data_IF_769388823077
#
_entry.id   IF_769388823077
#
_cell.length_a   1.000
_cell.length_b   1.000
_cell.length_c   1.000
_cell.angle_alpha   90.00
_cell.angle_beta   90.00
_cell.angle_gamma   90.00
#
_symmetry.space_group_name_H-M   'P 1'
#
loop_
_entity.id
_entity.type
_entity.pdbx_description
1 polymer ?
#
# COMPACT_ATOMS: atom_id res chain seq x y z
N UNK A 1 83.81 31.41 26.07
CA UNK A 1 83.42 29.92 26.00
C UNK A 1 81.33 29.60 26.19
N UNK A 2 80.46 30.87 25.97
CA UNK A 2 79.58 31.08 25.94
C UNK A 2 78.56 31.32 24.59
N UNK A 3 79.07 31.55 23.85
CA UNK A 3 78.60 31.70 22.56
C UNK A 3 78.46 30.70 21.82
N UNK A 4 79.07 29.66 21.55
CA UNK A 4 78.80 28.05 21.11
C UNK A 4 77.70 27.44 21.41
N UNK A 5 77.51 27.38 22.73
CA UNK A 5 76.48 26.71 23.26
C UNK A 5 74.86 27.27 22.68
N UNK A 6 74.88 28.22 22.91
CA UNK A 6 73.44 29.11 22.31
C UNK A 6 73.36 28.72 20.47
N UNK A 7 73.77 29.34 19.80
CA UNK A 7 73.93 28.63 18.27
C UNK A 7 73.37 26.77 17.95
N UNK A 8 74.10 25.67 19.31
CA UNK A 8 73.94 24.51 19.38
C UNK A 8 72.17 24.72 19.78
N UNK A 9 72.34 25.06 20.64
CA UNK A 9 70.77 25.01 21.07
C UNK A 9 69.41 25.47 20.39
N UNK A 10 69.94 26.68 19.34
CA UNK A 10 68.95 27.12 18.37
C UNK A 10 68.85 26.05 17.30
N UNK A 11 69.60 25.52 17.12
CA UNK A 11 69.56 24.87 16.04
C UNK A 11 69.47 23.02 16.28
N UNK A 12 69.33 22.94 17.74
CA UNK A 12 68.60 21.66 18.12
C UNK A 12 66.59 22.19 18.03
N UNK A 13 66.49 23.39 18.72
CA UNK A 13 65.31 23.64 18.48
C UNK A 13 64.76 23.93 17.03
N UNK A 14 64.97 24.43 15.83
CA UNK A 14 64.80 24.51 14.72
C UNK A 14 64.56 22.47 13.93
N UNK A 15 65.60 22.09 14.65
CA UNK A 15 65.17 20.65 14.11
C UNK A 15 63.71 19.99 14.36
N UNK A 16 63.86 20.28 15.64
CA UNK A 16 62.43 19.83 16.40
C UNK A 16 61.11 20.36 15.93
N UNK A 17 61.15 22.09 15.51
CA UNK A 17 60.25 22.79 14.49
C UNK A 17 59.84 22.14 13.55
N UNK A 18 61.00 21.93 12.64
CA UNK A 18 60.86 21.51 11.45
C UNK A 18 61.07 19.46 10.82
N UNK A 19 61.33 19.16 12.29
CA UNK A 19 61.16 17.42 12.06
C UNK A 19 59.74 17.16 12.55
N UNK A 20 58.84 17.92 13.11
CA UNK A 20 57.17 17.69 13.69
C UNK A 20 56.34 17.79 12.45
N UNK A 21 56.89 18.71 11.56
CA UNK A 21 55.89 19.19 10.59
C UNK A 21 55.69 17.89 8.70
N UNK A 22 56.64 16.54 8.93
CA UNK A 22 56.68 15.63 7.95
C UNK A 22 55.47 14.56 8.30
N UNK A 23 55.49 14.10 9.86
CA UNK A 23 54.47 13.28 10.84
C UNK A 23 53.23 13.63 11.11
N UNK A 24 52.77 14.97 10.59
CA UNK A 24 51.40 15.49 11.04
C UNK A 24 50.54 14.94 9.41
N UNK A 25 51.60 15.32 8.76
CA UNK A 25 50.35 15.50 7.06
C UNK A 25 50.06 13.67 6.42
N UNK A 26 50.87 12.60 7.00
CA UNK A 26 50.35 11.55 6.85
C UNK A 26 48.89 10.92 7.58
N UNK A 27 48.88 11.80 8.79
CA UNK A 27 47.73 11.24 9.53
C UNK A 27 46.56 12.13 9.46
N UNK A 28 46.75 13.41 8.86
CA UNK A 28 45.40 13.72 8.09
C UNK A 28 45.08 13.47 6.59
N UNK A 29 45.91 13.27 5.91
CA UNK A 29 45.74 12.37 4.73
C UNK A 29 45.15 11.09 4.79
N UNK A 30 45.65 10.19 5.84
CA UNK A 30 44.53 8.67 6.36
C UNK A 30 43.11 9.33 6.97
N UNK A 31 43.39 10.62 7.48
CA UNK A 31 42.16 10.99 7.71
C UNK A 31 41.28 11.60 6.84
N UNK A 32 41.59 12.15 5.86
CA UNK A 32 40.72 12.69 4.89
C UNK A 32 40.40 11.19 3.84
N UNK A 33 40.95 10.18 3.73
CA UNK A 33 40.59 9.09 3.24
C UNK A 33 39.52 8.22 3.94
N UNK A 34 39.68 8.42 4.86
CA UNK A 34 38.94 7.37 5.93
C UNK A 34 37.64 8.36 5.73
N UNK A 35 37.92 9.64 5.93
CA UNK A 35 36.28 10.41 6.22
C UNK A 35 36.26 10.48 4.24
N UNK A 36 36.34 10.35 3.64
CA UNK A 36 35.98 10.00 1.94
C UNK A 36 35.10 8.84 2.03
N UNK A 37 35.97 8.14 2.53
CA UNK A 37 35.21 6.13 2.50
C UNK A 37 33.87 6.34 3.24
N UNK A 38 34.51 6.99 4.39
CA UNK A 38 32.93 7.16 5.51
C UNK A 38 31.95 7.81 4.57
N UNK A 39 32.06 8.55 4.06
CA UNK A 39 31.25 9.28 3.59
C UNK A 39 30.43 8.57 2.48
N UNK A 40 31.02 8.06 1.56
CA UNK A 40 30.55 7.11 0.71
C UNK A 40 29.71 5.85 0.81
N UNK A 41 30.33 5.61 2.23
CA UNK A 41 29.55 4.16 2.67
C UNK A 41 27.77 4.63 3.64
N UNK A 42 28.08 5.97 3.76
CA UNK A 42 26.81 7.00 4.63
C UNK A 42 25.64 7.02 2.90
N UNK A 43 26.43 7.67 2.17
CA UNK A 43 25.94 7.78 1.06
C UNK A 43 25.36 6.60 0.18
N UNK A 44 26.09 5.64 0.24
CA UNK A 44 25.60 4.02 -0.20
C UNK A 44 24.41 3.57 0.71
N UNK A 45 24.41 3.62 2.07
CA UNK A 45 23.33 3.36 2.87
C UNK A 45 22.40 3.97 2.91
N UNK A 46 22.41 5.71 2.79
CA UNK A 46 21.23 6.71 2.39
C UNK A 46 20.67 5.82 1.18
N UNK A 47 20.88 5.71 0.50
CA UNK A 47 20.91 5.02 -1.15
C UNK A 47 20.03 3.98 -1.14
N UNK A 48 20.45 2.91 -0.36
CA UNK A 48 19.88 1.34 0.09
C UNK A 48 18.68 1.66 0.56
N UNK A 49 19.05 2.65 1.84
CA UNK A 49 17.45 2.52 2.44
C UNK A 49 16.13 3.60 1.68
N UNK A 50 16.46 4.85 1.06
CA UNK A 50 15.82 5.07 0.02
C UNK A 50 14.98 4.17 -0.58
N UNK A 51 15.76 2.89 -1.35
CA UNK A 51 15.27 1.84 -2.57
C UNK A 51 14.62 1.13 -1.99
N UNK A 52 14.96 0.60 -0.39
CA UNK A 52 14.63 -0.45 0.21
C UNK A 52 12.98 0.15 0.62
N UNK A 53 12.80 1.41 1.12
CA UNK A 53 11.87 2.03 1.85
C UNK A 53 10.83 1.89 0.70
N UNK A 54 10.99 2.84 -1.41
CA UNK A 54 10.58 3.03 -1.85
C UNK A 54 9.90 1.21 -2.84
N UNK A 55 10.76 0.29 -2.29
CA UNK A 55 10.41 -1.04 -3.03
C UNK A 55 8.90 -1.43 -1.82
N UNK A 56 9.20 -1.39 -0.67
CA UNK A 56 8.52 -1.76 0.50
C UNK A 56 7.12 -0.78 0.54
N UNK A 57 7.01 0.55 0.44
CA UNK A 57 6.08 1.03 -0.15
C UNK A 57 5.49 1.15 -1.33
N UNK A 58 5.80 0.68 -2.63
CA UNK A 58 5.10 0.00 -3.61
C UNK A 58 4.82 -1.44 -3.34
N UNK A 59 5.26 -2.47 -2.80
CA UNK A 59 4.50 -3.71 -2.52
C UNK A 59 3.47 -3.32 -1.44
N UNK A 60 3.55 -2.46 -0.33
CA UNK A 60 1.96 -2.22 0.59
C UNK A 60 1.27 -1.74 -0.23
N UNK A 61 1.66 -0.49 -1.56
CA UNK A 61 0.78 -0.35 -2.13
C UNK A 61 0.24 -1.53 -3.08
N UNK A 62 0.42 -2.24 -3.86
CA UNK A 62 0.12 -3.29 -4.40
C UNK A 62 -0.53 -4.09 -3.69
N UNK A 63 -0.14 -4.49 -2.62
CA UNK A 63 -1.08 -5.44 -1.25
C UNK A 63 -2.26 -4.88 -0.54
N UNK A 64 -2.32 -3.11 -1.03
CA UNK A 64 -3.53 -2.98 0.16
C UNK A 64 -4.39 -2.31 -1.34
N UNK A 65 -3.51 -2.78 -2.42
CA UNK A 65 -4.80 -2.26 -3.99
C UNK A 65 -5.36 -4.11 -4.07
N UNK A 66 -4.83 -5.15 -3.76
CA UNK A 66 -5.09 -6.18 -3.72
C UNK A 66 -5.92 -6.77 -3.13
N UNK A 67 -5.64 -6.35 -1.73
CA UNK A 67 -7.00 -6.61 -0.53
C UNK A 67 -7.85 -5.81 -0.96
N UNK A 68 -7.89 -4.76 -1.51
CA UNK A 68 -8.82 -3.87 -1.63
C UNK A 68 -9.83 -4.36 -2.50
N UNK A 69 -8.92 -5.02 -4.04
CA UNK A 69 -9.69 -5.61 -5.16
C UNK A 69 -10.28 -6.49 -4.29
N UNK A 70 -9.72 -7.92 -3.46
CA UNK A 70 -10.52 -8.81 -3.21
C UNK A 70 -11.76 -8.69 -1.93
N UNK A 71 -11.87 -7.70 -1.59
CA UNK A 71 -12.46 -7.01 -0.95
C UNK A 71 -13.69 -7.20 -1.37
N UNK A 72 -13.66 -6.13 -2.62
CA UNK A 72 -14.41 -5.57 -3.41
C UNK A 72 -15.35 -6.35 -4.33
N UNK A 73 -14.30 -7.50 -4.99
CA UNK A 73 -14.38 -8.47 -5.28
C UNK A 73 -16.07 -9.49 -4.59
N UNK A 74 -15.53 -9.59 -2.99
CA UNK A 74 -16.54 -10.55 -2.11
C UNK A 74 -17.93 -9.79 -1.79
N UNK A 75 -17.46 -8.24 -1.70
CA UNK A 75 -18.80 -7.40 -1.47
C UNK A 75 -19.82 -7.39 -2.59
N UNK A 76 -19.06 -7.11 -3.76
CA UNK A 76 -19.75 -7.20 -5.32
C UNK A 76 -20.41 -8.53 -4.96
N UNK A 77 -19.80 -9.65 -4.90
CA UNK A 77 -20.58 -10.86 -4.89
C UNK A 77 -21.23 -11.14 -4.35
N UNK A 78 -21.12 -10.76 -2.72
CA UNK A 78 -22.43 -10.65 -1.82
C UNK A 78 -23.46 -10.04 -2.12
N UNK A 79 -23.23 -9.38 -3.41
CA UNK A 79 -24.11 -7.96 -3.43
C UNK A 79 -25.14 -8.96 -4.62
N UNK A 80 -24.49 -9.55 -5.63
CA UNK A 80 -25.00 -10.39 -6.26
C UNK A 80 -25.55 -11.56 -5.84
N UNK A 81 -25.29 -12.03 -5.29
CA UNK A 81 -25.87 -12.93 -3.95
C UNK A 81 -27.19 -12.55 -3.31
N UNK A 82 -27.41 -11.66 -2.60
CA UNK A 82 -28.41 -11.48 -2.38
C UNK A 82 -29.26 -10.22 -3.43
N UNK A 83 -29.00 -10.42 -4.53
CA UNK A 83 -29.79 -9.25 -5.49
C UNK A 83 -30.64 -11.16 -6.30
N UNK A 84 -29.75 -11.63 -6.47
CA UNK A 84 -30.30 -12.72 -7.02
C UNK A 84 -31.39 -13.94 -5.60
N UNK A 85 -31.10 -13.55 -4.66
CA UNK A 85 -31.76 -13.91 -3.34
C UNK A 85 -33.52 -13.12 -3.66
N UNK A 86 -33.11 -11.90 -3.98
CA UNK A 86 -34.54 -10.79 -4.21
C UNK A 86 -34.99 -10.77 -4.95
N UNK A 87 -34.37 -11.77 -6.06
CA UNK A 87 -35.45 -11.52 -7.37
C UNK A 87 -35.75 -13.55 -7.09
N UNK A 88 -35.19 -14.42 -6.54
CA UNK A 88 -36.17 -15.54 -5.91
C UNK A 88 -37.35 -15.28 -5.01
N UNK A 89 -37.01 -14.09 -4.53
CA UNK A 89 -38.27 -13.71 -3.28
C UNK A 89 -39.31 -13.07 -4.27
N UNK A 90 -38.72 -12.25 -5.35
CA UNK A 90 -40.17 -11.38 -6.06
C UNK A 90 -40.71 -12.41 -6.96
N UNK A 91 -40.84 -13.22 -7.46
CA UNK A 91 -41.36 -14.14 -8.21
C UNK A 91 -41.60 -15.31 -7.95
N UNK A 92 -42.72 -15.62 -7.50
CA UNK A 92 -43.20 -16.77 -7.30
C UNK A 92 -43.12 -17.36 -8.64
N UNK A 93 -42.39 -18.03 -9.62
CA UNK A 93 -41.71 -18.63 -10.90
C UNK A 93 -42.29 -20.35 -10.32
N UNK A 94 -43.37 -20.47 -11.01
CA UNK A 94 -43.69 -22.05 -10.71
C UNK A 94 -42.28 -22.55 -11.58
N UNK A 95 -41.45 -23.11 -10.30
CA UNK A 95 -40.09 -23.89 -10.67
C UNK A 95 -40.63 -25.42 -11.43
N UNK A 96 -40.20 -25.21 -12.74
CA UNK A 96 -40.48 -26.38 -13.02
C UNK A 96 -39.63 -27.71 -12.43
N UNK A 97 -40.24 -28.76 -11.31
CA UNK A 97 -39.54 -29.02 -10.20
C UNK A 97 -38.20 -29.94 -10.53
N UNK A 98 -37.21 -28.93 -9.66
CA UNK A 98 -35.80 -29.23 -9.84
C UNK A 98 -36.07 -30.55 -8.62
N UNK A 99 -36.09 -31.51 -9.11
CA UNK A 99 -36.39 -32.46 -8.40
C UNK A 99 -35.68 -32.61 -6.86
N UNK A 100 -36.44 -32.61 -5.43
CA UNK A 100 -35.85 -32.61 -4.14
C UNK A 100 -34.53 -33.59 -4.17
N UNK A 101 -34.20 -34.24 -5.28
CA UNK A 101 -32.76 -34.87 -5.32
C UNK A 101 -31.51 -34.34 -5.71
N UNK A 102 -31.54 -33.19 -6.73
CA UNK A 102 -30.73 -32.40 -7.09
C UNK A 102 -30.22 -31.43 -5.78
N UNK A 103 -31.08 -30.60 -5.04
CA UNK A 103 -31.15 -30.17 -3.71
C UNK A 103 -30.54 -30.75 -2.88
N UNK A 104 -30.70 -32.22 -2.63
CA UNK A 104 -30.35 -33.30 -1.55
C UNK A 104 -28.81 -33.82 -2.32
N UNK A 105 -28.39 -33.67 -2.94
CA UNK A 105 -27.32 -34.06 -3.95
C UNK A 105 -26.11 -32.76 -3.46
N UNK A 106 -26.57 -31.56 -3.70
CA UNK A 106 -25.67 -30.41 -3.11
C UNK A 106 -25.55 -30.12 -2.08
N UNK A 107 -26.57 -31.07 -1.02
CA UNK A 107 -26.25 -30.21 0.04
C UNK A 107 -25.38 -31.32 0.77
N UNK A 108 -25.28 -32.95 0.14
CA UNK A 108 -24.33 -33.67 0.78
C UNK A 108 -23.09 -33.47 -0.26
N UNK A 109 -22.85 -33.21 -1.20
CA UNK A 109 -21.70 -32.26 -1.50
C UNK A 109 -21.11 -31.32 -1.09
N UNK A 110 -21.75 -30.09 -0.45
CA UNK A 110 -21.49 -29.83 0.80
C UNK A 110 -21.16 -29.81 2.10
N UNK A 111 -21.92 -30.80 2.46
CA UNK A 111 -21.29 -31.08 3.72
C UNK A 111 -20.22 -32.09 3.58
N UNK A 112 -19.85 -32.40 2.81
CA UNK A 112 -18.60 -33.52 2.47
C UNK A 112 -17.27 -32.43 2.21
N UNK A 113 -17.31 -31.24 1.43
CA UNK A 113 -16.75 -30.05 1.52
C UNK A 113 -16.76 -29.62 3.03
N UNK A 114 -17.19 -29.43 3.75
CA UNK A 114 -16.98 -28.70 5.34
C UNK A 114 -16.08 -29.93 5.60
N UNK A 115 -16.49 -31.20 6.30
CA UNK A 115 -16.10 -32.14 6.81
C UNK A 115 -14.14 -32.16 6.12
N UNK A 116 -14.24 -31.54 5.05
CA UNK A 116 -12.86 -32.32 4.22
C UNK A 116 -12.11 -30.86 4.43
N UNK A 117 -12.35 -29.89 5.12
CA UNK A 117 -12.20 -28.73 5.52
C UNK A 117 -11.95 -28.63 6.75
N UNK A 118 -12.81 -28.70 7.55
CA UNK A 118 -12.42 -29.39 9.43
C UNK A 118 -11.58 -30.05 9.03
N UNK A 119 -11.21 -31.16 8.45
CA UNK A 119 -9.55 -32.08 8.60
C UNK A 119 -8.68 -31.49 8.80
N UNK A 120 -8.64 -30.47 7.51
CA UNK A 120 -7.32 -29.71 6.55
C UNK A 120 -7.12 -28.93 7.93
N UNK A 121 -8.48 -28.29 8.13
CA UNK A 121 -8.01 -27.32 9.75
C UNK A 121 -7.01 -27.55 10.86
N UNK A 122 -7.69 -28.81 11.17
CA UNK A 122 -7.41 -29.55 12.55
C UNK A 122 -5.85 -30.19 11.91
N UNK A 123 -5.42 -30.69 10.69
CA UNK A 123 -4.06 -31.15 10.24
C UNK A 123 -2.87 -29.67 10.05
N UNK A 124 -3.18 -28.31 10.13
CA UNK A 124 -2.90 -27.60 9.92
C UNK A 124 -2.66 -27.12 11.42
N UNK A 125 -3.29 -26.81 12.06
CA UNK A 125 -3.73 -26.71 13.83
C UNK A 125 -2.47 -27.69 14.42
N UNK A 126 -2.02 -29.31 13.83
CA UNK A 126 -1.47 -29.99 14.44
C UNK A 126 -0.10 -30.21 14.17
N UNK A 127 0.22 -29.93 12.63
CA UNK A 127 1.41 -28.98 12.34
C UNK A 127 1.95 -28.02 12.76
N UNK A 128 1.14 -26.79 13.31
CA UNK A 128 1.35 -26.05 14.00
C UNK A 128 2.01 -26.16 15.35
N UNK A 129 1.57 -27.04 16.07
CA UNK A 129 1.09 -27.50 17.33
C UNK A 129 2.54 -28.15 17.70
N UNK A 130 3.41 -28.59 16.26
CA UNK A 130 4.82 -29.72 16.34
C UNK A 130 5.75 -29.04 15.58
N UNK A 131 5.97 -27.67 16.04
CA UNK A 131 7.04 -27.33 15.12
C UNK A 131 8.16 -27.38 16.76
N UNK A 132 9.82 -27.49 16.40
CA UNK A 132 10.69 -27.32 17.52
C UNK A 132 11.16 -25.78 18.21
N UNK A 133 11.24 -25.80 18.86
CA UNK A 133 11.82 -24.61 19.98
C UNK A 133 13.12 -24.24 19.32
N UNK A 134 13.26 -22.74 19.42
CA UNK A 134 14.33 -22.07 19.31
C UNK A 134 15.58 -21.73 18.43
N UNK A 135 15.09 -20.85 17.64
CA UNK A 135 16.14 -19.77 17.49
C UNK A 135 16.38 -18.76 18.11
N UNK A 136 17.54 -18.71 18.99
CA UNK A 136 17.74 -17.79 19.72
C UNK A 136 18.33 -16.04 18.97
N UNK A 137 17.32 -15.04 19.41
CA UNK A 137 17.85 -13.65 18.71
C UNK A 137 19.24 -13.39 19.80
N UNK A 138 20.31 -12.95 19.45
CA UNK A 138 21.00 -12.22 21.00
C UNK A 138 20.90 -10.81 20.92
N UNK A 139 19.89 -10.21 21.85
CA UNK A 139 20.08 -9.33 22.83
C UNK A 139 21.18 -8.79 22.70
N UNK A 140 21.83 -7.93 22.58
CA UNK A 140 22.77 -7.17 23.64
C UNK A 140 22.12 -5.45 23.07
N UNK A 141 22.00 -5.13 24.53
CA UNK A 141 21.64 -4.14 25.31
C UNK A 141 22.70 -3.26 25.36
N UNK A 142 22.51 -1.61 25.69
CA UNK A 142 23.50 -1.06 25.68
C UNK A 142 22.72 0.51 25.67
N UNK A 143 22.45 1.15 26.49
CA UNK A 143 21.78 2.69 26.55
C UNK A 143 23.27 3.12 27.09
N UNK A 144 23.21 4.63 27.34
CA UNK A 144 22.52 5.80 27.10
C UNK A 144 23.38 7.36 27.07
N UNK A 145 23.04 8.33 26.43
CA UNK A 145 23.28 9.79 26.25
C UNK A 145 24.45 10.27 27.24
N UNK A 146 24.84 10.87 26.01
CA UNK A 146 24.88 12.70 26.22
C UNK A 146 24.70 13.37 24.60
N UNK A 147 23.95 14.26 25.24
CA UNK A 147 23.75 15.40 24.18
C UNK A 147 25.05 16.65 24.10
N UNK A 148 24.57 17.59 23.41
CA UNK A 148 26.11 18.46 22.41
C UNK A 148 26.40 19.65 22.97
N UNK A 149 27.19 20.44 22.07
CA UNK A 149 26.55 21.41 21.53
C UNK A 149 27.15 21.60 19.37
N UNK A 150 26.19 21.95 18.96
CA UNK A 150 26.38 23.13 17.43
C UNK A 150 27.46 23.14 16.90
N UNK A 151 26.51 23.69 15.69
CA UNK A 151 27.10 24.39 14.04
C UNK A 151 27.53 23.03 13.14
N UNK A 152 26.66 22.97 11.76
CA UNK A 152 25.37 23.93 11.13
C UNK A 152 25.32 23.10 10.13
N UNK A 153 23.52 23.33 9.57
CA UNK A 153 22.64 22.10 9.32
C UNK A 153 22.55 22.85 7.47
N UNK A 154 22.26 21.82 6.22
CA UNK A 154 21.50 21.95 4.97
C UNK A 154 20.97 20.98 4.17
N UNK A 155 21.62 19.51 4.81
CA UNK A 155 21.38 18.11 3.76
C UNK A 155 21.01 17.41 4.84
N UNK A 156 20.28 16.80 5.74
CA UNK A 156 19.84 16.30 6.55
C UNK A 156 18.54 16.34 7.31
N UNK A 157 17.94 17.39 6.13
CA UNK A 157 16.45 18.03 6.77
C UNK A 157 15.93 17.43 5.73
N UNK A 158 16.23 17.42 4.42
CA UNK A 158 15.16 16.74 3.04
C UNK A 158 14.63 15.69 3.34
N UNK A 159 15.94 14.65 3.84
CA UNK A 159 15.49 13.21 3.65
C UNK A 159 14.55 12.56 5.34
N UNK A 160 14.83 13.33 5.93
CA UNK A 160 14.03 13.13 7.32
C UNK A 160 12.68 13.92 7.26
N UNK A 161 12.77 15.04 6.10
CA UNK A 161 11.35 15.56 5.76
C UNK A 161 10.28 14.81 4.61
N UNK A 162 11.32 14.23 3.68
CA UNK A 162 10.23 13.44 3.02
C UNK A 162 9.60 12.15 3.76
N UNK A 163 10.76 11.45 4.70
CA UNK A 163 10.46 10.70 5.19
C UNK A 163 8.86 10.69 6.46
N UNK A 164 8.98 11.61 6.97
CA UNK A 164 7.83 12.18 7.55
C UNK A 164 6.88 12.96 6.73
N UNK A 165 6.92 13.18 5.82
CA UNK A 165 5.55 13.57 4.61
C UNK A 165 4.84 12.23 4.53
N UNK A 166 5.91 11.37 4.17
CA UNK A 166 5.13 10.07 3.49
C UNK A 166 4.73 9.44 4.80
N UNK A 167 4.74 9.27 5.81
CA UNK A 167 4.14 8.82 7.31
C UNK A 167 2.85 9.95 7.41
N UNK A 168 3.00 11.31 7.16
CA UNK A 168 1.72 12.09 7.74
C UNK A 168 0.81 11.54 6.44
N UNK A 169 1.14 11.32 4.92
CA UNK A 169 0.16 11.38 4.33
C UNK A 169 -0.54 9.77 4.75
N UNK A 170 0.43 8.75 5.12
CA UNK A 170 -0.32 7.51 5.32
C UNK A 170 -1.22 7.68 6.18
N UNK A 171 -0.84 8.52 7.42
CA UNK A 171 -1.84 8.79 8.38
C UNK A 171 -3.19 9.13 8.52
N UNK A 172 -2.97 10.48 7.46
CA UNK A 172 -4.12 10.99 7.06
C UNK A 172 -5.18 10.03 6.16
N UNK A 173 -4.15 9.44 5.27
CA UNK A 173 -5.42 7.97 4.48
C UNK A 173 -5.93 7.00 5.62
N UNK A 174 -4.97 6.41 6.47
CA UNK A 174 -5.43 5.54 7.61
C UNK A 174 -6.89 5.91 8.28
N UNK A 175 -6.47 7.27 8.33
CA UNK A 175 -7.09 7.64 9.35
C UNK A 175 -9.16 8.35 8.25
N UNK A 176 -8.64 8.32 7.24
CA UNK A 176 -10.05 8.38 6.01
C UNK A 176 -10.45 7.39 5.91
N UNK A 177 -9.53 5.94 5.96
CA UNK A 177 -10.35 4.56 5.60
C UNK A 177 -10.93 3.65 6.83
N UNK A 178 -9.89 4.55 7.97
CA UNK A 178 -10.94 3.93 9.16
C UNK A 178 -11.97 4.17 9.21
N UNK A 179 -12.70 5.87 8.67
CA UNK A 179 -14.08 6.33 8.96
C UNK A 179 -14.82 5.44 7.66
N UNK A 180 -14.06 5.35 6.66
CA UNK A 180 -14.89 4.34 5.92
C UNK A 180 -15.46 2.95 6.16
N UNK A 181 -14.49 2.13 7.08
CA UNK A 181 -14.87 1.15 7.33
C UNK A 181 -15.65 1.27 8.53
N UNK A 182 -16.04 1.75 8.94
CA UNK A 182 -17.45 2.32 10.31
C UNK A 182 -18.46 2.34 9.77
N UNK A 183 -18.18 2.90 7.75
CA UNK A 183 -19.79 2.98 7.50
C UNK A 183 -19.94 4.60 7.77
N UNK A 184 -19.59 5.38 8.01
CA UNK A 184 -19.53 6.85 8.13
C UNK A 184 -18.85 7.39 6.75
N UNK A 185 -19.92 7.21 5.68
CA UNK A 185 -19.64 7.81 4.31
C UNK A 185 -19.01 9.18 3.95
N UNK A 186 -19.66 10.15 4.98
CA UNK A 186 -19.88 11.35 4.85
C UNK A 186 -19.41 11.89 5.20
N UNK A 187 -18.48 11.58 6.52
CA UNK A 187 -16.96 11.97 6.83
C UNK A 187 -16.09 11.56 6.83
N UNK A 188 -16.42 10.29 6.00
CA UNK A 188 -15.33 9.50 4.69
C UNK A 188 -14.98 10.23 3.56
N UNK A 189 -15.62 10.67 3.31
CA UNK A 189 -15.19 11.21 1.58
C UNK A 189 -14.72 13.12 2.22
N UNK A 190 -15.34 13.75 3.71
CA UNK A 190 -14.56 15.17 3.84
C UNK A 190 -13.47 14.77 4.12
N UNK A 191 -13.06 13.65 4.80
CA UNK A 191 -11.12 13.48 5.21
C UNK A 191 -10.54 12.95 3.62
N UNK A 192 -11.54 12.21 3.19
CA UNK A 192 -10.22 11.66 1.71
C UNK A 192 -10.23 12.91 0.77
N UNK A 193 -11.41 13.63 0.54
CA UNK A 193 -11.27 15.16 -0.35
C UNK A 193 -9.85 16.53 0.77
N UNK A 194 -10.32 16.26 1.82
CA UNK A 194 -9.01 17.16 2.97
C UNK A 194 -7.90 16.66 2.56
N UNK A 195 -7.43 15.23 2.20
CA UNK A 195 -6.16 14.11 2.12
C UNK A 195 -5.79 14.56 0.42
N UNK A 196 -6.47 14.88 -0.39
CA UNK A 196 -6.63 15.13 -2.10
C UNK A 196 -5.74 16.59 -1.91
N UNK A 197 -6.21 17.41 -1.35
CA UNK A 197 -5.89 18.93 -1.09
C UNK A 197 -4.48 19.02 -0.41
N UNK A 198 -4.56 18.17 0.65
CA UNK A 198 -3.49 18.31 1.73
C UNK A 198 -2.43 17.38 0.81
N UNK A 199 -2.37 16.71 0.33
CA UNK A 199 -1.29 16.11 -0.71
C UNK A 199 -1.50 15.47 -1.58
N UNK A 200 -1.78 16.41 -2.94
CA UNK A 200 -2.29 16.39 -4.07
C UNK A 200 -1.26 15.66 -5.30
N UNK A 201 0.07 15.53 -4.95
CA UNK A 201 0.77 14.62 -5.42
C UNK A 201 1.00 13.16 -5.07
N UNK A 202 0.30 12.96 -3.96
CA UNK A 202 0.37 11.77 -3.21
C UNK A 202 0.14 10.70 -4.20
N UNK A 203 1.07 9.68 -3.98
CA UNK A 203 0.73 7.83 -4.26
C UNK A 203 -0.44 7.35 -4.30
N UNK A 204 -1.22 7.71 -2.77
CA UNK A 204 -2.22 7.16 -3.11
C UNK A 204 -3.58 8.09 -3.10
N UNK A 205 -3.38 8.92 -4.32
CA UNK A 205 -4.03 10.22 -4.58
C UNK A 205 -5.65 9.01 -5.66
N UNK A 206 -5.54 8.48 -6.15
CA UNK A 206 -6.22 7.22 -7.21
C UNK A 206 -7.07 6.64 -6.17
N UNK A 207 -6.23 6.19 -4.59
CA UNK A 207 -6.87 4.97 -4.12
C UNK A 207 -7.81 6.24 -3.21
N UNK A 208 -7.39 7.63 -3.27
CA UNK A 208 -8.32 8.38 -2.45
C UNK A 208 -10.25 8.37 -3.25
N UNK A 209 -9.50 8.94 -4.92
CA UNK A 209 -10.76 9.85 -5.42
C UNK A 209 -11.56 8.07 -5.37
N UNK A 210 -11.07 6.84 -5.59
CA UNK A 210 -11.75 5.72 -5.91
C UNK A 210 -12.93 5.75 -4.44
N UNK A 211 -11.98 5.99 -3.35
CA UNK A 211 -12.84 5.83 -2.11
C UNK A 211 -13.96 6.62 -1.93
N UNK A 212 -13.62 8.42 -2.38
CA UNK A 212 -14.38 9.28 -2.51
C UNK A 212 -15.98 8.85 -3.32
N UNK A 213 -15.66 7.97 -4.61
CA UNK A 213 -16.72 7.24 -5.20
C UNK A 213 -17.06 6.13 -4.93
N UNK A 214 -16.33 5.22 -3.52
CA UNK A 214 -17.34 4.43 -3.02
C UNK A 214 -18.41 4.81 -2.19
N UNK A 215 -17.76 6.13 -1.29
CA UNK A 215 -18.59 6.88 -0.37
C UNK A 215 -19.93 7.32 -1.39
N UNK A 216 -19.91 8.29 -2.38
CA UNK A 216 -20.76 8.35 -2.91
C UNK A 216 -21.77 7.18 -3.01
N UNK A 217 -20.85 6.39 -3.65
CA UNK A 217 -22.11 4.79 -3.77
C UNK A 217 -23.01 4.44 -2.64
N UNK A 218 -21.97 4.10 -2.04
CA UNK A 218 -22.82 3.35 -0.56
C UNK A 218 -23.89 4.66 -0.22
N UNK A 219 -23.65 5.72 -0.36
CA UNK A 219 -24.73 6.97 0.31
C UNK A 219 -25.95 7.08 -1.11
N UNK A 220 -25.57 5.85 -1.80
CA UNK A 220 -26.40 5.99 -3.07
C UNK A 220 -26.44 7.53 -3.86
N UNK A 221 -25.69 8.23 -3.74
CA UNK A 221 -25.20 8.88 -4.94
C UNK A 221 -24.39 8.74 -5.66
N UNK A 222 -25.19 8.12 -7.11
CA UNK A 222 -24.29 7.34 -8.05
C UNK A 222 -23.84 8.12 -8.88
N UNK A 223 -24.75 9.20 -9.62
CA UNK A 223 -24.32 10.62 -10.48
C UNK A 223 -22.70 10.86 -9.59
N UNK A 224 -22.96 10.94 -8.48
CA UNK A 224 -21.19 11.61 -8.06
C UNK A 224 -20.40 10.46 -7.88
N UNK A 225 -20.78 9.50 -7.45
CA UNK A 225 -20.45 7.89 -8.14
C UNK A 225 -19.34 8.28 -9.63
N UNK A 226 -20.34 8.12 -10.56
CA UNK A 226 -19.67 7.95 -11.72
C UNK A 226 -18.77 9.30 -12.21
N UNK A 227 -18.92 10.22 -11.50
CA UNK A 227 -18.22 11.19 -12.13
C UNK A 227 -16.99 11.21 -11.73
N UNK A 228 -16.38 10.56 -10.42
CA UNK A 228 -15.46 10.41 -9.33
C UNK A 228 -14.94 9.22 -10.19
N UNK A 229 -15.52 7.67 -10.59
CA UNK A 229 -14.93 6.48 -11.66
C UNK A 229 -14.69 7.32 -12.92
N UNK A 230 -15.15 8.00 -13.72
CA UNK A 230 -14.66 9.21 -14.74
C UNK A 230 -13.52 9.61 -14.75
N UNK A 231 -13.17 10.66 -13.73
CA UNK A 231 -11.92 11.23 -13.19
C UNK A 231 -11.11 10.41 -12.83
N UNK A 232 -10.83 8.82 -12.58
CA UNK A 232 -10.11 8.15 -12.18
C UNK A 232 -9.45 7.59 -13.83
N UNK A 233 -10.55 6.89 -14.48
CA UNK A 233 -10.26 6.54 -16.16
C UNK A 233 -9.66 7.50 -16.69
N UNK A 234 -10.35 8.61 -16.81
CA UNK A 234 -10.03 9.72 -17.78
C UNK A 234 -8.22 10.41 -17.42
N UNK A 235 -8.32 10.72 -16.13
CA UNK A 235 -6.53 11.41 -15.49
C UNK A 235 -6.18 10.55 -15.54
N UNK A 236 -6.02 8.99 -15.08
CA UNK A 236 -4.89 8.39 -14.81
C UNK A 236 -5.26 6.66 -15.14
N UNK A 237 -5.08 7.28 -16.87
CA UNK A 237 -5.31 5.47 -17.94
C UNK A 237 -4.00 4.90 -17.81
N UNK A 238 -3.32 5.26 -16.93
CA UNK A 238 -2.24 3.64 -16.61
C UNK A 238 -2.29 3.36 -15.18
N UNK A 239 -3.62 3.34 -14.40
CA UNK A 239 -3.18 3.42 -12.92
C UNK A 239 -3.86 1.47 -13.08
N UNK A 240 -3.46 0.94 -12.21
CA UNK A 240 -4.19 -0.10 -11.76
C UNK A 240 -5.45 -0.59 -11.42
N UNK A 241 -5.91 0.75 -11.31
CA UNK A 241 -7.49 0.42 -10.28
C UNK A 241 -8.04 0.89 -11.31
N UNK A 242 -7.96 1.42 -12.92
CA UNK A 242 -8.83 1.67 -13.77
C UNK A 242 -10.18 0.30 -14.41
N UNK A 243 -9.65 -0.85 -14.29
CA UNK A 243 -10.40 -2.12 -14.42
C UNK A 243 -11.65 -1.94 -13.46
N UNK A 244 -11.00 -1.51 -12.11
CA UNK A 244 -12.44 -1.52 -10.85
C UNK A 244 -13.11 -0.21 -10.92
N UNK A 245 -12.47 1.07 -11.47
CA UNK A 245 -13.77 2.03 -11.61
C UNK A 245 -14.21 1.94 -12.77
N UNK A 246 -14.02 1.47 -14.04
CA UNK A 246 -14.98 0.81 -14.93
C UNK A 246 -16.25 0.41 -14.81
N UNK A 247 -15.76 -0.87 -13.61
CA UNK A 247 -17.30 -2.02 -13.03
C UNK A 247 -17.72 -1.37 -12.45
N UNK A 248 -17.08 -0.40 -11.34
CA UNK A 248 -17.76 0.19 -10.41
C UNK A 248 -18.70 1.59 -11.45
N UNK A 249 -17.96 1.93 -11.79
CA UNK A 249 -18.80 3.30 -12.99
C UNK A 249 -20.23 2.61 -13.71
N UNK A 250 -19.94 1.10 -14.03
CA UNK A 250 -20.59 0.53 -14.86
C UNK A 250 -21.98 0.11 -13.66
N UNK A 251 -21.37 -0.43 -12.63
CA UNK A 251 -23.05 -0.57 -11.53
C UNK A 251 -23.63 0.53 -11.09
N UNK A 252 -22.25 1.84 -11.24
CA UNK A 252 -23.45 2.89 -10.83
C UNK A 252 -24.89 3.19 -11.93
N UNK A 253 -24.24 3.49 -13.21
CA UNK A 253 -25.32 3.63 -14.23
C UNK A 253 -26.16 2.38 -13.33
N UNK A 254 -26.33 0.98 -13.24
CA UNK A 254 -27.27 0.08 -13.12
C UNK A 254 -27.77 0.80 -11.83
N UNK A 255 -27.40 0.84 -11.04
CA UNK A 255 -27.70 1.45 -9.60
C UNK A 255 -28.77 2.85 -9.91
N UNK A 256 -28.54 3.46 -10.96
CA UNK A 256 -29.42 4.70 -11.34
C UNK A 256 -30.60 4.33 -12.19
N UNK A 257 -30.48 3.23 -12.48
CA UNK A 257 -31.51 2.92 -13.30
C UNK A 257 -31.18 2.70 -14.92
N UNK A 258 -29.71 3.62 -15.48
CA UNK A 258 -29.34 3.30 -16.67
C UNK A 258 -28.62 2.11 -16.76
N UNK A 259 -29.29 1.56 -17.76
CA UNK A 259 -29.07 -0.20 -18.21
C UNK A 259 -28.50 0.19 -19.22
N UNK A 260 -28.43 0.83 -20.19
CA UNK A 260 -27.64 1.00 -21.37
C UNK A 260 -26.62 1.44 -21.04
N UNK A 261 -25.92 2.72 -20.68
CA UNK A 261 -24.74 2.75 -20.58
C UNK A 261 -23.94 1.89 -19.44
N UNK A 262 -25.04 1.22 -18.33
CA UNK A 262 -24.07 0.11 -17.26
C UNK A 262 -23.45 -1.39 -18.46
N UNK A 263 -24.17 -1.42 -19.08
CA UNK A 263 -24.17 -2.39 -19.86
C UNK A 263 -23.21 -1.97 -20.95
N UNK A 264 -22.70 -0.97 -22.00
CA UNK A 264 -21.51 -0.18 -22.64
C UNK A 264 -20.37 -0.12 -21.59
N UNK A 265 -20.73 -0.11 -19.99
CA UNK A 265 -19.32 0.48 -19.66
C UNK A 265 -18.67 -1.31 -19.40
N UNK A 266 -19.87 -2.47 -18.96
CA UNK A 266 -19.30 -3.21 -18.36
C UNK A 266 -18.54 -4.10 -19.23
N UNK A 267 -19.36 -3.66 -20.69
CA UNK A 267 -18.71 -4.69 -22.27
C UNK A 267 -17.40 -4.43 -22.59
N UNK A 268 -16.97 -2.66 -21.89
CA UNK A 268 -15.43 -1.83 -22.21
C UNK A 268 -14.89 -2.82 -21.32
N UNK A 269 -15.46 -2.89 -19.81
CA UNK A 269 -14.28 -4.08 -18.97
C UNK A 269 -13.98 -4.89 -19.76
N UNK A 270 -14.86 -5.63 -20.16
CA UNK A 270 -13.91 -7.06 -20.54
C UNK A 270 -13.34 -6.88 -22.43
N UNK A 271 -13.57 -6.24 -22.85
CA UNK A 271 -13.09 -5.67 -23.76
C UNK A 271 -11.27 -5.23 -23.25
N UNK A 272 -11.09 -4.08 -22.17
CA UNK A 272 -10.39 -3.55 -22.40
C UNK A 272 -8.84 -4.82 -21.41
N UNK A 273 -10.02 -4.99 -20.47
CA UNK A 273 -9.34 -6.24 -19.45
C UNK A 273 -9.71 -7.46 -19.22
N UNK A 274 -9.64 -8.30 -20.50
CA UNK A 274 -10.12 -9.67 -20.77
C UNK A 274 -9.91 -10.40 -19.42
N UNK A 275 -8.52 -10.46 -18.99
CA UNK A 275 -7.76 -11.60 -17.83
C UNK A 275 -7.98 -11.49 -16.50
N UNK A 276 -9.36 -10.04 -16.41
CA UNK A 276 -8.77 -9.52 -15.11
C UNK A 276 -10.69 -10.41 -14.08
N UNK A 277 -9.72 -10.58 -13.00
CA UNK A 277 -11.64 -10.47 -11.77
C UNK A 277 -12.83 -9.24 -12.77
N UNK A 278 -12.17 -8.12 -12.73
CA UNK A 278 -13.22 -7.15 -13.20
C UNK A 278 -14.20 -7.53 -14.43
N UNK A 279 -13.55 -8.42 -15.33
CA UNK A 279 -13.99 -8.59 -16.50
C UNK A 279 -14.58 -9.77 -16.41
N UNK A 280 -14.46 -10.95 -15.55
CA UNK A 280 -15.35 -12.14 -15.02
C UNK A 280 -16.73 -11.54 -14.32
N UNK A 281 -16.54 -10.52 -13.56
CA UNK A 281 -17.74 -10.29 -12.42
C UNK A 281 -18.92 -9.53 -13.78
N UNK A 282 -17.85 -8.64 -14.29
CA UNK A 282 -18.72 -7.82 -16.01
C UNK A 282 -19.64 -8.60 -16.45
N UNK A 283 -19.08 -9.86 -17.12
CA UNK A 283 -19.40 -10.82 -18.04
C UNK A 283 -20.54 -12.07 -16.89
N UNK A 284 -20.47 -11.75 -15.79
CA UNK A 284 -21.54 -12.74 -14.69
C UNK A 284 -22.63 -11.35 -14.97
N UNK A 285 -22.47 -10.50 -14.54
CA UNK A 285 -23.55 -9.44 -14.29
C UNK A 285 -24.28 -9.36 -15.84
N UNK A 286 -23.29 -9.10 -16.77
CA UNK A 286 -24.11 -8.70 -18.41
C UNK A 286 -24.70 -10.18 -18.56
N UNK A 287 -24.90 -11.39 -18.39
CA UNK A 287 -25.71 -12.57 -18.50
C UNK A 287 -26.98 -12.80 -18.16
N UNK A 288 -26.82 -11.83 -16.46
CA UNK A 288 -28.01 -11.76 -15.93
C UNK A 288 -28.85 -10.91 -16.39
N UNK A 289 -28.36 -9.59 -16.87
CA UNK A 289 -29.18 -8.69 -17.59
C UNK A 289 -29.43 -8.59 -18.74
N UNK A 290 -29.37 -9.47 -19.47
CA UNK A 290 -29.79 -9.87 -20.85
C UNK A 290 -30.46 -10.94 -20.78
N UNK A 291 -31.33 -11.74 -19.96
CA UNK A 291 -32.05 -12.76 -19.77
C UNK A 291 -33.56 -11.74 -19.40
#
# INVERSE_FOLDING_TARGET
MKIRHRHFFLALVLVIIFGTGCVNDQYYVQLDDTVRNLKRRVDDVESRQAESQRKTSAELQRLNADVNVRLDSLETEVQIMNANLEENHRTPRELPAVEAKDVQLLYERLDGRLKQLEISVQQLQQQAGNGPAAVKSPLVAGGATTTPPAATPQKKEATKRAATAGAREKAFYDDAYAVFKRGDYSSARKKFTKFLTAFPQSTFRVNALFWIAECSYKEKQYEEAIIKYDEIITKYPHNPKISSALLKQGFSFLMLGDKTDGKIILKKVIADYPDSDQAEIAKRKLKVLDR
#
